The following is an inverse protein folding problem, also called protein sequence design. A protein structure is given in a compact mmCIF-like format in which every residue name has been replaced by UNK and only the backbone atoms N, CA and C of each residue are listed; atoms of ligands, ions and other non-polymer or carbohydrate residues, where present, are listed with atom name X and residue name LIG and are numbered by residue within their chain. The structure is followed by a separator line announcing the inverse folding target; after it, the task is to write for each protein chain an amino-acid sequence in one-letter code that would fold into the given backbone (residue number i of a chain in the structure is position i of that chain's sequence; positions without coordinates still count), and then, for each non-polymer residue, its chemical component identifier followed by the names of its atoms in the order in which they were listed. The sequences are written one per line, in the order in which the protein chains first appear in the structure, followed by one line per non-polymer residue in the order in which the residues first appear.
data_IF_650407310600
#
_entry.id   IF_650407310600
#
_cell.length_a   1.000
_cell.length_b   1.000
_cell.length_c   1.000
_cell.angle_alpha   90.00
_cell.angle_beta   90.00
_cell.angle_gamma   90.00
#
_symmetry.space_group_name_H-M   'P 1'
#
loop_
_entity.id
_entity.type
_entity.pdbx_description
1 polymer ?
#
# COMPACT_ATOMS: atom_id res chain seq x y z
N UNK A 1 22.51 21.02 35.74
CA UNK A 1 21.01 20.65 36.16
C UNK A 1 20.51 20.77 35.12
N UNK A 2 19.45 19.78 34.21
CA UNK A 2 19.06 18.52 34.20
C UNK A 2 17.57 19.58 35.02
N UNK A 3 16.48 18.98 34.64
CA UNK A 3 15.74 18.22 33.67
C UNK A 3 13.90 18.94 33.19
N UNK A 4 13.59 18.65 32.09
CA UNK A 4 12.21 17.39 31.97
C UNK A 4 11.53 18.38 30.93
N UNK A 5 10.59 17.47 30.16
CA UNK A 5 9.74 16.45 30.19
C UNK A 5 8.32 16.84 30.00
N UNK A 6 8.04 17.01 28.90
CA UNK A 6 6.35 16.97 28.40
C UNK A 6 5.62 17.80 29.02
N UNK A 7 3.95 17.46 28.45
CA UNK A 7 3.31 16.40 27.21
C UNK A 7 2.25 17.00 26.71
N UNK A 8 1.60 17.10 25.49
CA UNK A 8 0.98 17.47 24.08
C UNK A 8 -0.67 17.30 24.47
N UNK A 9 -1.31 18.04 23.46
CA UNK A 9 -2.86 17.47 23.34
C UNK A 9 -3.06 18.44 22.27
N UNK A 10 -4.52 17.60 21.62
CA UNK A 10 -5.25 17.62 20.44
C UNK A 10 -6.10 18.50 20.17
N UNK A 11 -5.96 19.17 18.93
CA UNK A 11 -7.58 19.76 17.97
C UNK A 11 -8.52 20.45 18.85
N UNK A 12 -8.87 21.37 18.50
CA UNK A 12 -10.56 21.90 18.14
C UNK A 12 -10.91 22.96 17.00
N UNK A 13 -11.55 22.30 15.99
CA UNK A 13 -12.40 23.51 15.35
C UNK A 13 -11.97 24.80 15.02
N UNK A 14 -12.39 25.09 13.49
CA UNK A 14 -13.15 26.27 13.08
C UNK A 14 -14.27 26.20 12.37
N UNK A 15 -15.01 26.74 12.19
CA UNK A 15 -16.67 26.54 12.06
C UNK A 15 -17.47 26.21 10.63
N UNK A 16 -18.61 25.62 10.96
CA UNK A 16 -19.76 25.53 10.25
C UNK A 16 -20.20 27.38 9.00
N UNK A 17 -20.63 26.44 7.72
CA UNK A 17 -21.37 27.51 6.86
C UNK A 17 -22.02 26.48 6.06
N UNK A 18 -23.42 26.74 5.99
CA UNK A 18 -24.19 25.37 5.22
C UNK A 18 -25.35 26.39 4.41
N UNK A 19 -25.77 25.84 3.74
CA UNK A 19 -26.45 25.86 2.34
C UNK A 19 -26.32 26.45 0.81
N UNK A 20 -26.37 25.71 0.06
CA UNK A 20 -27.31 25.98 -0.75
C UNK A 20 -27.91 24.68 -1.99
N UNK A 21 -29.37 24.91 -1.94
CA UNK A 21 -29.50 23.33 -2.80
C UNK A 21 -29.75 23.49 -4.40
N UNK A 22 -29.70 22.75 -4.66
CA UNK A 22 -30.23 22.48 -6.12
C UNK A 22 -30.94 20.55 -6.35
N UNK A 23 -31.81 20.52 -6.30
CA UNK A 23 -32.74 19.16 -6.64
C UNK A 23 -33.07 18.68 -8.06
N UNK A 24 -31.97 18.11 -8.46
CA UNK A 24 -32.16 17.52 -9.85
C UNK A 24 -32.06 16.08 -9.85
N UNK A 25 -33.44 15.49 -9.86
CA UNK A 25 -33.88 14.14 -9.78
C UNK A 25 -33.65 13.29 -11.15
N UNK A 26 -32.62 12.46 -11.32
CA UNK A 26 -32.40 11.72 -12.59
C UNK A 26 -32.05 10.08 -12.47
N UNK A 27 -32.98 9.34 -12.21
CA UNK A 27 -32.57 7.92 -12.52
C UNK A 27 -32.06 7.12 -12.86
N UNK A 28 -30.86 6.67 -12.49
CA UNK A 28 -29.96 5.71 -13.30
C UNK A 28 -30.02 4.28 -12.32
N UNK A 29 -30.16 3.10 -12.80
CA UNK A 29 -29.83 1.83 -12.28
C UNK A 29 -28.92 2.13 -11.39
N UNK A 30 -28.69 0.61 -10.98
CA UNK A 30 -27.52 0.41 -9.73
C UNK A 30 -26.56 -0.29 -10.62
N UNK A 31 -25.03 -0.03 -10.77
CA UNK A 31 -24.06 -0.76 -11.45
C UNK A 31 -23.68 -1.63 -10.08
N UNK A 32 -23.35 -2.93 -10.96
CA UNK A 32 -22.89 -4.58 -9.96
C UNK A 32 -21.92 -4.06 -9.82
N UNK A 33 -20.95 -4.10 -8.30
CA UNK A 33 -19.38 -3.88 -8.32
C UNK A 33 -19.26 -3.76 -7.21
N UNK A 34 -19.84 -3.39 -6.16
CA UNK A 34 -19.31 -2.88 -4.74
C UNK A 34 -19.68 -4.74 -4.00
N UNK A 35 -18.35 -5.16 -3.75
CA UNK A 35 -17.72 -6.25 -3.05
C UNK A 35 -16.76 -5.76 -2.10
N UNK A 36 -17.08 -5.10 -0.97
CA UNK A 36 -16.39 -5.40 0.51
C UNK A 36 -17.37 -6.07 1.29
N UNK A 37 -17.69 -7.52 1.15
CA UNK A 37 -17.51 -8.49 1.98
C UNK A 37 -16.45 -8.62 3.05
N UNK A 38 -16.68 -7.90 4.76
CA UNK A 38 -16.63 -8.99 5.60
C UNK A 38 -15.13 -9.33 5.81
N UNK A 39 -15.09 -9.24 7.13
CA UNK A 39 -13.77 -9.89 7.87
C UNK A 39 -14.03 -11.06 8.15
N UNK A 40 -13.27 -12.03 7.60
CA UNK A 40 -13.69 -13.66 7.55
C UNK A 40 -12.61 -14.40 7.60
N UNK A 41 -12.44 -15.16 8.49
CA UNK A 41 -11.12 -16.28 9.08
C UNK A 41 -10.81 -16.75 7.78
N UNK A 42 -9.08 -16.68 7.41
CA UNK A 42 -8.25 -17.88 7.19
C UNK A 42 -8.17 -17.64 5.53
N UNK A 43 -8.66 -16.25 4.86
CA UNK A 43 -8.01 -16.40 2.93
C UNK A 43 -7.04 -14.94 2.91
N UNK A 44 -6.20 -15.23 1.74
CA UNK A 44 -4.86 -14.15 1.59
C UNK A 44 -5.66 -13.03 0.77
N UNK A 45 -5.77 -11.68 0.92
CA UNK A 45 -6.13 -11.11 0.23
C UNK A 45 -5.69 -11.16 -1.47
N UNK A 46 -6.31 -10.45 -1.86
CA UNK A 46 -5.96 -10.45 -3.63
C UNK A 46 -4.29 -9.66 -3.54
N UNK A 47 -3.67 -10.21 -4.13
CA UNK A 47 -2.60 -9.33 -4.46
C UNK A 47 -2.26 -7.84 -4.49
N UNK A 48 -1.54 -6.99 -4.54
CA UNK A 48 -1.27 -5.36 -5.12
C UNK A 48 -1.36 -5.69 -6.38
N UNK A 49 -2.14 -4.25 -6.75
CA UNK A 49 -2.45 -4.42 -8.41
C UNK A 49 -0.93 -3.88 -9.44
N UNK A 50 -0.77 -4.58 -10.28
CA UNK A 50 0.82 -4.40 -10.81
C UNK A 50 0.91 -3.76 -12.12
N UNK A 51 -0.50 -3.64 -12.91
CA UNK A 51 -0.52 -2.60 -13.98
C UNK A 51 -2.63 -2.04 -13.83
N UNK A 52 -2.56 -1.21 -14.54
CA UNK A 52 -3.79 -0.37 -14.24
C UNK A 52 -3.92 -0.08 -16.14
N UNK A 53 -4.65 -0.12 -17.09
CA UNK A 53 -5.13 0.46 -18.17
C UNK A 53 -5.54 2.06 -18.44
N UNK A 54 -6.28 2.35 -17.26
CA UNK A 54 -6.78 3.82 -17.21
C UNK A 54 -5.12 4.64 -16.31
N UNK A 55 -4.47 3.82 -15.88
CA UNK A 55 -3.08 4.60 -15.18
C UNK A 55 -2.05 4.67 -16.51
N UNK A 56 -1.85 6.57 -16.85
CA UNK A 56 -0.79 6.40 -17.91
C UNK A 56 0.54 5.67 -17.21
N UNK A 57 1.22 5.19 -18.61
CA UNK A 57 2.76 4.22 -18.04
C UNK A 57 3.43 5.69 -18.54
N UNK A 58 4.39 5.43 -17.10
CA UNK A 58 5.63 6.40 -17.75
C UNK A 58 7.11 5.50 -17.28
N UNK A 59 7.91 5.74 -17.45
CA UNK A 59 9.78 5.44 -17.47
C UNK A 59 10.16 7.04 -17.74
N UNK A 60 11.28 6.64 -16.39
CA UNK A 60 12.05 7.89 -16.25
C UNK A 60 13.51 6.87 -15.71
N UNK A 61 14.69 8.01 -16.29
CA UNK A 61 16.20 7.08 -15.56
C UNK A 61 16.35 7.02 -13.87
N UNK A 62 15.52 7.91 -13.12
CA UNK A 62 15.25 7.33 -11.91
C UNK A 62 14.19 5.61 -11.54
N UNK A 63 13.36 5.57 -12.38
CA UNK A 63 12.39 4.41 -11.60
C UNK A 63 13.66 3.46 -12.74
N UNK A 64 14.10 3.48 -13.87
CA UNK A 64 15.33 2.43 -14.10
C UNK A 64 16.25 2.01 -13.41
N UNK A 65 17.04 2.58 -12.82
CA UNK A 65 18.10 3.04 -12.05
C UNK A 65 17.63 1.97 -10.70
N UNK A 66 15.92 2.40 -10.11
CA UNK A 66 15.30 1.19 -9.08
C UNK A 66 15.15 0.21 -9.47
N UNK A 67 14.77 -0.32 -10.63
CA UNK A 67 14.45 -2.10 -11.31
C UNK A 67 16.32 -2.46 -11.71
N UNK A 68 16.81 -1.99 -12.40
CA UNK A 68 17.92 -2.57 -12.46
C UNK A 68 19.17 -2.20 -11.41
N UNK A 69 19.24 -1.39 -11.14
CA UNK A 69 20.10 -1.37 -9.44
C UNK A 69 19.50 -1.84 -7.95
N UNK A 70 18.57 -0.82 -7.90
CA UNK A 70 18.28 -0.90 -5.97
C UNK A 70 17.63 -2.60 -5.84
N UNK A 71 16.21 -3.05 -6.89
CA UNK A 71 15.79 -4.15 -6.69
C UNK A 71 16.55 -5.25 -7.17
N UNK A 72 17.32 -4.99 -7.91
CA UNK A 72 18.38 -6.32 -8.34
C UNK A 72 19.15 -6.25 -7.54
N UNK A 73 19.65 -5.24 -6.79
CA UNK A 73 20.83 -6.07 -5.48
C UNK A 73 19.73 -6.29 -4.29
N UNK A 74 18.64 -6.01 -3.98
CA UNK A 74 17.88 -6.41 -2.96
C UNK A 74 17.65 -7.55 -3.02
N UNK A 75 16.85 -8.11 -4.31
CA UNK A 75 16.65 -9.38 -4.72
C UNK A 75 18.07 -10.64 -4.85
N UNK A 76 18.64 -10.36 -4.95
CA UNK A 76 19.86 -11.27 -4.55
C UNK A 76 20.37 -11.23 -3.45
N UNK A 77 19.47 -10.75 -2.63
CA UNK A 77 20.61 -10.79 -1.04
C UNK A 77 19.57 -12.27 -0.41
N UNK A 78 20.70 -13.00 0.60
CA UNK A 78 20.04 -13.96 0.88
C UNK A 78 19.23 -13.78 2.03
N UNK A 79 18.98 -12.67 2.09
CA UNK A 79 17.63 -12.46 2.95
C UNK A 79 16.26 -11.82 2.43
N UNK A 80 16.75 -11.92 0.74
CA UNK A 80 15.52 -11.40 0.43
C UNK A 80 13.88 -12.73 -0.17
N UNK A 81 14.24 -13.49 0.01
CA UNK A 81 13.64 -14.40 -0.09
C UNK A 81 12.04 -14.53 0.31
N UNK A 82 11.86 -13.97 2.16
CA UNK A 82 10.45 -13.60 2.75
C UNK A 82 9.62 -12.58 1.47
N UNK A 83 10.31 -11.87 1.05
CA UNK A 83 9.75 -10.53 0.83
C UNK A 83 9.58 -10.60 -0.90
N UNK A 84 10.14 -11.97 -1.56
CA UNK A 84 9.92 -11.77 -3.26
C UNK A 84 8.06 -12.48 -3.41
N UNK A 85 7.36 -12.67 -2.56
CA UNK A 85 6.19 -12.67 -3.00
C UNK A 85 5.30 -12.40 -1.74
N UNK A 86 4.25 -11.51 -1.97
CA UNK A 86 2.83 -11.92 -1.03
C UNK A 86 3.33 -12.72 0.21
N UNK A 87 3.05 -11.94 1.62
CA UNK A 87 3.26 -13.00 2.28
C UNK A 87 1.91 -14.04 2.65
N UNK A 88 1.45 -15.16 3.07
CA UNK A 88 1.14 -15.73 2.77
C UNK A 88 0.73 -16.24 3.94
N UNK A 89 -0.45 -15.58 4.78
CA UNK A 89 -0.73 -15.66 5.98
C UNK A 89 -1.81 -16.99 6.31
N UNK A 90 -2.18 -18.08 5.40
CA UNK A 90 -2.75 -19.51 5.52
C UNK A 90 -1.55 -20.08 5.60
N UNK A 91 -0.44 -20.17 4.69
CA UNK A 91 0.82 -21.38 4.53
C UNK A 91 1.62 -21.16 5.89
N UNK A 92 1.51 -19.62 6.53
CA UNK A 92 2.37 -19.11 7.71
C UNK A 92 1.86 -19.21 9.12
N UNK A 93 0.62 -19.95 8.82
CA UNK A 93 -0.61 -20.26 9.72
C UNK A 93 -0.23 -18.33 11.16
N UNK A 94 -0.46 -17.50 9.69
CA UNK A 94 -0.66 -15.78 10.40
C UNK A 94 -1.72 -15.19 10.58
N UNK A 95 -2.57 -15.47 11.57
CA UNK A 95 -4.50 -15.44 10.84
C UNK A 95 -4.71 -13.94 11.57
N UNK A 96 -3.89 -12.91 12.13
CA UNK A 96 -3.90 -11.75 12.58
C UNK A 96 -2.85 -10.82 11.56
N UNK A 97 -2.20 -11.62 10.52
CA UNK A 97 -1.22 -10.26 9.89
C UNK A 97 -2.09 -9.64 8.78
N UNK A 98 -2.73 -10.15 8.08
CA UNK A 98 -3.83 -9.27 7.17
C UNK A 98 -5.18 -8.38 8.29
N UNK A 99 -5.02 -8.74 9.53
CA UNK A 99 -5.87 -7.40 10.03
C UNK A 99 -4.94 -6.52 11.21
N UNK A 100 -3.49 -6.87 10.80
CA UNK A 100 -2.68 -5.33 11.26
C UNK A 100 -1.77 -5.15 10.59
N UNK A 101 -1.97 -5.44 9.11
CA UNK A 101 -1.18 -4.65 8.22
C UNK A 101 -2.19 -4.50 6.97
N UNK A 102 -2.45 -3.55 6.82
CA UNK A 102 -3.85 -3.19 6.13
C UNK A 102 -3.41 -2.24 4.84
N UNK A 103 -1.71 -2.39 4.73
CA UNK A 103 -1.43 -1.92 2.56
C UNK A 103 -0.51 -3.01 2.50
N UNK A 104 -0.27 -3.87 2.48
CA UNK A 104 0.11 -5.22 2.17
C UNK A 104 1.32 -4.71 0.83
N UNK A 105 2.18 -5.33 0.87
CA UNK A 105 3.83 -4.74 -0.34
C UNK A 105 4.67 -5.70 -0.30
N UNK A 106 5.33 -6.43 -1.09
CA UNK A 106 6.44 -6.80 -1.27
C UNK A 106 7.03 -6.53 -2.82
N UNK A 107 8.46 -6.96 -2.86
CA UNK A 107 9.43 -6.86 -3.40
C UNK A 107 8.81 -7.50 -5.24
N UNK A 108 8.47 -8.72 -4.89
CA UNK A 108 7.64 -9.31 -6.10
C UNK A 108 6.30 -8.16 -7.00
N UNK A 109 5.59 -7.60 -6.18
CA UNK A 109 5.08 -6.93 -6.78
C UNK A 109 5.95 -5.49 -6.86
N UNK A 110 6.45 -5.56 -6.57
CA UNK A 110 7.05 -3.80 -6.65
C UNK A 110 8.12 -4.41 -8.19
N UNK A 111 8.83 -4.96 -8.17
CA UNK A 111 9.13 -5.77 -9.59
C UNK A 111 8.11 -5.68 -11.16
N UNK A 112 6.84 -6.24 -10.50
CA UNK A 112 5.84 -5.75 -11.81
C UNK A 112 5.56 -4.84 -12.08
N UNK A 113 6.08 -4.46 -10.76
CA UNK A 113 4.89 -2.78 -11.09
C UNK A 113 6.23 -1.81 -11.96
N UNK A 114 7.56 -2.00 -11.53
CA UNK A 114 8.65 -1.53 -12.27
C UNK A 114 8.55 -2.25 -13.60
N UNK A 115 8.58 -3.45 -14.22
CA UNK A 115 8.44 -4.26 -15.32
C UNK A 115 7.34 -3.51 -16.31
N UNK A 116 6.47 -3.35 -15.34
CA UNK A 116 5.10 -2.97 -15.99
C UNK A 116 4.73 -1.15 -16.65
N UNK A 117 5.84 -0.12 -16.08
CA UNK A 117 5.68 0.88 -16.25
C UNK A 117 5.16 1.58 -15.37
N UNK A 118 3.91 0.96 -14.13
CA UNK A 118 3.25 1.40 -13.07
C UNK A 118 3.15 2.57 -12.61
N UNK A 119 4.48 2.90 -12.30
CA UNK A 119 5.03 3.97 -11.33
C UNK A 119 5.09 5.41 -12.19
N UNK A 120 4.65 6.67 -11.25
CA UNK A 120 5.05 7.65 -12.35
C UNK A 120 5.93 8.17 -11.94
N UNK A 121 6.53 8.35 -10.60
CA UNK A 121 7.80 8.95 -10.56
C UNK A 121 8.03 7.83 -9.22
N UNK A 122 9.45 8.47 -8.74
CA UNK A 122 10.64 7.23 -8.39
C UNK A 122 10.46 7.20 -6.56
N UNK A 123 9.53 8.38 -6.48
CA UNK A 123 8.91 8.50 -5.30
C UNK A 123 7.44 7.36 -4.41
N UNK A 124 7.29 7.11 -5.60
CA UNK A 124 5.67 6.13 -5.20
C UNK A 124 6.15 4.71 -5.37
N UNK A 125 7.37 4.50 -5.73
CA UNK A 125 8.39 3.04 -5.91
C UNK A 125 9.17 2.96 -4.11
N UNK A 126 9.53 4.45 -3.96
CA UNK A 126 10.16 4.47 -2.94
C UNK A 126 9.60 3.84 -1.85
N UNK A 127 7.85 4.81 -1.84
CA UNK A 127 7.02 4.66 -0.54
C UNK A 127 6.61 3.27 -0.74
N UNK A 128 6.66 2.33 -1.79
CA UNK A 128 6.43 0.72 -1.89
C UNK A 128 7.18 0.10 -0.84
N UNK A 129 8.85 0.36 -1.11
CA UNK A 129 9.54 -0.47 -0.36
C UNK A 129 9.62 0.18 0.75
N UNK A 130 9.61 1.61 1.43
CA UNK A 130 9.13 1.50 2.61
C UNK A 130 8.24 1.02 3.83
N UNK A 131 6.97 1.07 2.35
CA UNK A 131 5.58 0.23 2.94
C UNK A 131 5.95 -1.04 2.93
N UNK A 132 6.80 -1.90 2.95
CA UNK A 132 7.16 -3.28 2.80
C UNK A 132 8.47 -3.50 4.05
N UNK A 133 9.11 -2.60 4.13
CA UNK A 133 9.88 -2.84 5.64
C UNK A 133 8.78 -2.43 6.96
N UNK A 134 8.07 -1.09 6.51
CA UNK A 134 7.40 -0.89 8.12
C UNK A 134 6.48 -1.91 8.18
N UNK A 135 5.85 -2.04 6.78
CA UNK A 135 4.60 -3.89 7.38
C UNK A 135 5.86 -4.90 8.76
N UNK A 136 7.42 -5.36 7.90
CA UNK A 136 7.49 -6.35 8.77
C UNK A 136 7.77 -5.42 9.83
N UNK A 137 8.50 -4.63 10.69
CA UNK A 137 8.55 -3.89 11.75
C UNK A 137 7.29 -4.08 12.78
N UNK A 138 6.17 -3.54 12.25
CA UNK A 138 5.00 -3.31 12.83
C UNK A 138 4.56 -4.77 12.95
N UNK A 139 4.91 -5.57 12.47
CA UNK A 139 4.03 -7.28 12.85
C UNK A 139 4.83 -7.81 13.38
N UNK A 140 6.13 -7.57 13.14
CA UNK A 140 7.31 -8.80 13.95
C UNK A 140 8.59 -7.86 14.90
N UNK A 141 8.10 -8.44 16.41
CA UNK A 141 8.72 -8.05 17.36
C UNK A 141 9.74 -8.78 17.87
#
# INVERSE_FOLDING_TARGET
MAAESGPGTRLRNLPVLADALDSTQTSAAPAPGQAQPGGGIGVNPPPPETSNPNKPKRQTNQLQYLLKVVLKTLWKHQFAWPFQQPVDAVKLNLPDYYKIIKTPMDMGTIKKRLENNYYWNAQECIQDFNTMFTNCYIYNK
#
